data_IF_768682683524
#
_entry.id   IF_768682683524
#
_cell.length_a   1.000
_cell.length_b   1.000
_cell.length_c   1.000
_cell.angle_alpha   90.00
_cell.angle_beta   90.00
_cell.angle_gamma   90.00
#
_symmetry.space_group_name_H-M   'P 1'
#
loop_
_entity.id
_entity.type
_entity.pdbx_description
1 polymer ?
#
# COMPACT_ATOMS: atom_id res chain seq x y z
N UNK A 1 23.49 -19.21 -24.79
CA UNK A 1 22.97 -19.31 -26.47
C UNK A 1 21.77 -20.00 -26.41
N UNK A 2 20.45 -18.85 -26.42
CA UNK A 2 19.22 -19.16 -27.16
C UNK A 2 18.61 -17.96 -27.35
N UNK A 3 19.12 -17.70 -28.81
CA UNK A 3 18.62 -17.36 -29.73
C UNK A 3 17.04 -17.69 -30.95
N UNK A 4 17.14 -19.09 -30.50
CA UNK A 4 16.93 -19.64 -31.34
C UNK A 4 15.04 -19.25 -31.52
N UNK A 5 14.47 -18.81 -30.54
CA UNK A 5 13.21 -18.40 -30.60
C UNK A 5 12.18 -17.26 -31.33
N UNK A 6 13.45 -16.21 -31.24
CA UNK A 6 12.67 -14.93 -32.01
C UNK A 6 12.96 -14.56 -32.70
N UNK A 7 13.89 -14.87 -33.58
CA UNK A 7 13.89 -14.93 -35.24
C UNK A 7 12.95 -16.14 -35.81
N UNK A 8 13.03 -17.41 -35.48
CA UNK A 8 11.52 -18.63 -35.73
C UNK A 8 10.51 -17.42 -35.69
N UNK A 9 9.73 -17.46 -34.68
CA UNK A 9 8.76 -16.56 -34.43
C UNK A 9 8.60 -15.90 -35.34
N UNK A 10 9.27 -14.54 -35.79
CA UNK A 10 9.11 -13.57 -36.32
C UNK A 10 9.13 -13.82 -37.58
N UNK A 11 9.74 -14.90 -38.38
CA UNK A 11 9.59 -15.44 -39.62
C UNK A 11 8.27 -16.10 -39.89
N UNK A 12 7.61 -16.85 -38.51
CA UNK A 12 6.23 -17.40 -39.09
C UNK A 12 5.17 -16.11 -38.95
N UNK A 13 5.32 -15.00 -37.97
CA UNK A 13 4.48 -13.90 -37.93
C UNK A 13 4.38 -13.34 -39.51
N UNK A 14 5.34 -13.43 -40.17
CA UNK A 14 5.03 -12.77 -41.48
C UNK A 14 4.61 -14.14 -42.70
N UNK A 15 3.96 -14.65 -42.09
CA UNK A 15 3.62 -16.05 -42.89
C UNK A 15 4.53 -16.79 -43.76
N UNK A 16 6.09 -17.41 -43.59
CA UNK A 16 6.80 -17.87 -43.95
C UNK A 16 6.61 -19.48 -43.24
N UNK A 17 6.32 -20.43 -43.91
CA UNK A 17 6.43 -21.72 -43.96
C UNK A 17 7.26 -22.27 -42.60
N UNK A 18 6.31 -23.17 -41.24
CA UNK A 18 7.43 -23.56 -40.45
C UNK A 18 8.76 -24.08 -40.84
N UNK A 19 8.94 -24.68 -41.44
CA UNK A 19 10.26 -25.67 -42.17
C UNK A 19 11.38 -24.90 -42.82
N UNK A 20 10.73 -23.50 -43.60
CA UNK A 20 11.71 -22.19 -44.10
C UNK A 20 12.04 -21.82 -43.00
N UNK A 21 11.39 -21.57 -41.80
CA UNK A 21 11.34 -20.65 -40.39
C UNK A 21 12.66 -21.20 -39.54
N UNK A 22 12.77 -22.69 -39.50
CA UNK A 22 13.51 -23.35 -39.24
C UNK A 22 14.61 -22.93 -39.56
N UNK A 23 14.74 -23.89 -40.64
CA UNK A 23 16.59 -23.76 -41.72
C UNK A 23 17.11 -22.11 -41.07
N UNK A 24 16.60 -20.93 -41.74
CA UNK A 24 16.68 -19.74 -41.58
C UNK A 24 16.84 -19.52 -40.44
N UNK A 25 16.02 -19.88 -39.46
CA UNK A 25 16.80 -19.22 -38.13
C UNK A 25 17.79 -20.07 -36.98
N UNK A 26 18.22 -20.87 -38.39
CA UNK A 26 19.08 -21.97 -37.24
C UNK A 26 20.43 -20.98 -37.31
N UNK A 27 21.07 -20.91 -35.78
CA UNK A 27 22.09 -20.25 -35.26
C UNK A 27 22.44 -18.60 -35.91
N UNK A 28 21.03 -18.29 -36.84
CA UNK A 28 21.33 -17.04 -37.53
C UNK A 28 20.27 -15.62 -36.29
N UNK A 29 20.76 -14.52 -36.13
CA UNK A 29 19.45 -13.30 -35.75
C UNK A 29 19.19 -12.75 -36.63
N UNK A 30 18.20 -11.99 -36.27
CA UNK A 30 17.19 -11.37 -37.63
C UNK A 30 18.11 -10.43 -38.48
N UNK A 31 18.97 -9.45 -37.83
CA UNK A 31 19.64 -8.95 -38.42
C UNK A 31 20.47 -9.47 -39.92
N UNK A 32 20.82 -10.68 -39.13
CA UNK A 32 21.52 -11.52 -40.29
C UNK A 32 20.54 -11.87 -41.62
N UNK A 33 19.74 -12.54 -41.08
CA UNK A 33 18.72 -12.96 -41.86
C UNK A 33 17.91 -12.53 -43.14
N UNK A 34 17.99 -10.82 -42.58
CA UNK A 34 17.16 -9.56 -43.46
C UNK A 34 18.34 -9.71 -44.70
N UNK A 35 19.51 -9.64 -44.41
CA UNK A 35 20.76 -9.25 -45.31
C UNK A 35 20.89 -10.21 -46.28
N UNK A 36 20.25 -11.64 -46.49
CA UNK A 36 20.62 -12.93 -47.26
C UNK A 36 20.00 -12.29 -48.58
N UNK A 37 21.10 -12.25 -49.89
CA UNK A 37 20.60 -13.18 -50.59
C UNK A 37 19.47 -13.80 -51.24
N UNK A 38 18.82 -13.78 -52.27
CA UNK A 38 17.84 -14.90 -52.56
C UNK A 38 18.58 -16.16 -53.01
N UNK A 39 19.20 -15.92 -53.66
CA UNK A 39 20.72 -16.94 -54.05
C UNK A 39 20.87 -17.96 -53.09
N UNK A 40 21.20 -17.68 -51.47
CA UNK A 40 21.89 -17.96 -50.47
C UNK A 40 20.84 -18.75 -49.96
N UNK A 41 19.57 -17.99 -49.70
CA UNK A 41 18.84 -18.43 -49.25
C UNK A 41 17.93 -19.97 -50.14
N UNK A 42 17.85 -20.05 -51.28
CA UNK A 42 17.92 -20.66 -52.23
C UNK A 42 18.49 -22.37 -51.09
N UNK A 43 20.00 -22.34 -51.71
CA UNK A 43 20.76 -23.12 -50.71
C UNK A 43 20.10 -23.24 -49.36
N UNK A 44 20.17 -22.58 -48.65
CA UNK A 44 20.23 -22.54 -47.55
C UNK A 44 18.46 -23.27 -46.98
N UNK A 45 17.51 -23.40 -47.55
CA UNK A 45 16.20 -24.03 -48.03
C UNK A 45 16.20 -25.30 -48.52
N UNK A 46 17.08 -25.57 -49.54
CA UNK A 46 16.94 -26.35 -50.85
C UNK A 46 15.78 -26.06 -51.47
N UNK A 47 15.28 -24.86 -52.20
CA UNK A 47 14.35 -24.36 -52.90
C UNK A 47 14.37 -24.06 -54.28
N UNK A 48 13.39 -24.06 -55.09
CA UNK A 48 13.90 -23.81 -56.23
C UNK A 48 13.84 -21.82 -56.12
N UNK A 49 14.38 -21.38 -57.05
CA UNK A 49 14.75 -19.90 -56.96
C UNK A 49 13.75 -19.14 -56.80
N UNK A 50 12.32 -19.69 -57.23
CA UNK A 50 11.09 -18.40 -57.44
C UNK A 50 10.47 -18.67 -55.72
N UNK A 51 10.75 -19.32 -55.12
CA UNK A 51 10.10 -19.31 -53.47
C UNK A 51 11.45 -19.17 -52.49
N UNK A 52 12.31 -18.90 -52.90
CA UNK A 52 13.69 -18.60 -52.35
C UNK A 52 13.40 -16.80 -52.78
N UNK A 53 12.86 -16.26 -53.89
CA UNK A 53 12.58 -14.76 -54.38
C UNK A 53 11.49 -14.61 -53.43
N UNK A 54 10.31 -15.19 -53.48
CA UNK A 54 9.15 -14.62 -52.73
C UNK A 54 9.37 -14.41 -51.27
N UNK A 55 9.96 -15.35 -50.14
CA UNK A 55 10.41 -15.29 -49.65
C UNK A 55 11.95 -13.77 -49.48
N UNK A 56 12.06 -13.41 -49.76
CA UNK A 56 13.02 -12.60 -49.72
C UNK A 56 12.06 -11.58 -50.08
N UNK A 57 11.31 -11.32 -50.84
CA UNK A 57 10.45 -10.38 -51.05
C UNK A 57 9.21 -9.84 -50.16
N UNK A 58 8.75 -11.42 -49.45
CA UNK A 58 8.27 -10.79 -47.73
C UNK A 58 9.23 -10.36 -46.87
N UNK A 59 10.27 -10.85 -46.91
CA UNK A 59 11.16 -10.39 -45.56
C UNK A 59 11.71 -8.44 -46.12
N UNK A 60 11.42 -8.04 -47.31
CA UNK A 60 11.87 -6.88 -47.48
C UNK A 60 10.80 -6.04 -47.58
N UNK A 61 9.31 -6.26 -47.65
CA UNK A 61 8.10 -5.63 -47.63
C UNK A 61 8.13 -5.56 -46.14
N UNK A 62 8.39 -6.16 -44.94
CA UNK A 62 8.24 -6.41 -43.56
C UNK A 62 9.46 -5.42 -43.23
N UNK A 63 10.78 -4.75 -44.07
CA UNK A 63 11.44 -3.98 -43.75
C UNK A 63 11.44 -2.61 -44.22
N UNK A 64 10.82 -2.39 -45.25
CA UNK A 64 9.55 -1.38 -46.01
C UNK A 64 9.01 -0.60 -45.64
N UNK A 65 7.70 -1.49 -44.67
CA UNK A 65 6.98 -0.74 -43.61
C UNK A 65 7.52 -0.07 -42.50
N UNK A 66 8.77 0.95 -42.76
CA UNK A 66 9.26 1.61 -41.79
C UNK A 66 9.98 2.78 -42.57
N UNK A 67 9.67 3.20 -44.19
CA UNK A 67 10.35 3.97 -44.61
C UNK A 67 9.62 4.13 -46.20
N UNK A 68 8.50 4.73 -46.56
CA UNK A 68 8.20 5.28 -47.74
C UNK A 68 7.93 6.82 -47.54
N UNK A 69 8.93 7.96 -48.28
CA UNK A 69 8.49 9.09 -48.35
C UNK A 69 8.88 9.41 -49.73
N UNK A 70 8.67 8.60 -50.64
CA UNK A 70 8.77 9.27 -52.07
C UNK A 70 7.61 8.30 -53.10
N UNK A 71 6.47 9.04 -53.07
CA UNK A 71 5.89 8.38 -54.63
C UNK A 71 4.90 9.34 -54.88
N UNK A 72 5.41 10.40 -56.36
CA UNK A 72 4.42 11.03 -56.20
C UNK A 72 3.01 10.08 -57.24
N UNK A 73 1.97 10.55 -57.03
CA UNK A 73 0.73 9.86 -57.53
C UNK A 73 -0.49 10.90 -56.69
N UNK A 74 -0.79 12.12 -57.69
CA UNK A 74 -1.59 13.05 -57.05
C UNK A 74 -2.74 12.85 -57.88
N UNK A 75 -4.12 12.42 -56.55
CA UNK A 75 -5.38 12.66 -56.29
C UNK A 75 -5.68 13.72 -55.15
N UNK A 76 -6.67 14.27 -55.47
CA UNK A 76 -7.18 15.28 -54.35
C UNK A 76 -7.71 14.73 -53.04
N UNK A 77 -6.75 14.75 -52.29
CA UNK A 77 -7.30 14.27 -50.61
C UNK A 77 -7.88 15.65 -50.34
N UNK A 78 -8.89 15.35 -49.68
CA UNK A 78 -9.64 16.71 -49.18
C UNK A 78 -8.94 17.11 -47.34
N UNK A 79 -8.31 17.59 -47.32
CA UNK A 79 -7.45 17.27 -46.11
C UNK A 79 -8.40 18.02 -44.58
N UNK A 80 -8.92 16.75 -43.91
CA UNK A 80 -9.73 17.22 -42.72
C UNK A 80 -8.69 17.57 -41.70
N UNK A 81 -8.16 18.52 -41.28
CA UNK A 81 -7.48 19.07 -40.41
C UNK A 81 -8.28 19.00 -39.01
N UNK A 82 -8.40 17.51 -38.70
CA UNK A 82 -8.66 17.47 -36.78
C UNK A 82 -7.54 17.73 -36.20
N UNK A 83 -7.62 19.36 -35.63
CA UNK A 83 -7.04 19.23 -34.43
C UNK A 83 -6.56 17.82 -33.43
N UNK A 84 -5.87 17.43 -33.48
CA UNK A 84 -5.40 16.01 -32.93
C UNK A 84 -4.49 17.12 -31.44
N UNK A 85 -5.50 17.45 -30.66
CA UNK A 85 -5.21 17.86 -29.92
C UNK A 85 -4.14 17.11 -28.91
N UNK A 86 -2.54 16.65 -28.91
CA UNK A 86 -1.58 16.36 -28.47
C UNK A 86 -2.03 15.89 -26.93
N UNK A 87 -2.62 15.21 -26.58
CA UNK A 87 -3.06 14.30 -25.38
C UNK A 87 -1.22 13.98 -25.57
N UNK A 88 -0.74 14.79 -24.47
CA UNK A 88 0.54 14.04 -23.61
C UNK A 88 0.34 12.81 -23.13
N UNK A 89 0.28 11.44 -23.35
CA UNK A 89 0.28 10.29 -22.70
C UNK A 89 1.59 10.97 -21.91
N UNK A 90 1.01 11.50 -20.82
CA UNK A 90 2.03 11.44 -19.70
C UNK A 90 2.30 9.77 -19.20
N UNK A 91 3.48 9.19 -19.23
CA UNK A 91 3.26 8.09 -18.54
C UNK A 91 3.38 8.52 -17.31
N UNK A 92 2.51 7.79 -16.94
CA UNK A 92 2.60 8.15 -15.36
C UNK A 92 3.62 7.50 -14.76
N UNK A 93 4.28 8.49 -14.07
CA UNK A 93 5.76 7.95 -13.50
C UNK A 93 5.47 7.49 -12.11
N UNK A 94 5.71 6.16 -12.34
CA UNK A 94 5.56 4.95 -11.77
C UNK A 94 6.34 4.92 -10.15
N UNK A 95 7.00 6.01 -10.06
CA UNK A 95 8.29 6.46 -9.04
C UNK A 95 7.60 7.85 -8.96
N UNK A 96 6.42 8.36 -7.40
CA UNK A 96 6.44 9.79 -7.29
C UNK A 96 8.13 9.69 -6.63
N UNK A 97 8.47 10.94 -7.26
CA UNK A 97 9.89 11.87 -6.96
C UNK A 97 9.98 12.21 -5.53
N UNK A 98 10.72 11.58 -4.67
CA UNK A 98 11.09 11.88 -3.46
C UNK A 98 11.48 13.26 -3.07
N UNK A 99 10.13 14.10 -2.57
CA UNK A 99 10.13 14.66 -2.01
C UNK A 99 11.32 15.21 -1.59
N UNK A 100 12.24 16.56 -1.79
CA UNK A 100 13.49 17.35 -1.26
C UNK A 100 13.28 17.52 0.42
N UNK A 101 14.14 16.84 0.92
CA UNK A 101 14.15 17.17 2.08
C UNK A 101 14.38 18.95 2.57
N UNK A 102 13.25 19.86 2.26
CA UNK A 102 13.25 20.98 2.55
C UNK A 102 14.19 21.45 4.08
N UNK A 103 15.09 21.23 4.25
CA UNK A 103 16.29 22.10 5.67
C UNK A 103 15.24 22.96 6.06
N UNK A 104 15.26 24.43 4.94
CA UNK A 104 14.59 25.54 5.58
C UNK A 104 13.67 25.29 6.48
N UNK A 105 12.73 25.10 5.16
CA UNK A 105 11.27 25.05 6.04
C UNK A 105 11.29 24.01 7.63
N UNK A 106 11.90 23.01 7.85
CA UNK A 106 12.56 22.49 9.01
C UNK A 106 12.55 23.27 10.05
N UNK A 107 14.05 24.09 9.52
CA UNK A 107 14.67 24.97 10.36
C UNK A 107 13.80 26.06 11.07
N UNK A 108 12.58 26.59 9.91
CA UNK A 108 11.47 27.53 10.52
C UNK A 108 10.87 26.70 11.60
N UNK A 109 10.37 25.49 11.55
CA UNK A 109 9.96 24.61 12.59
C UNK A 109 10.55 24.99 13.49
N UNK A 110 11.77 24.94 14.02
CA UNK A 110 12.54 25.39 15.13
C UNK A 110 13.01 27.03 16.05
N UNK A 111 12.33 27.60 14.79
CA UNK A 111 12.07 29.20 15.24
C UNK A 111 10.87 29.07 16.16
N UNK A 112 10.60 29.71 17.45
CA UNK A 112 9.78 30.30 18.56
C UNK A 112 8.59 31.49 17.86
N UNK A 113 7.94 31.38 17.73
CA UNK A 113 6.53 32.19 16.89
C UNK A 113 6.75 33.50 17.91
N UNK A 114 7.65 33.79 19.16
CA UNK A 114 7.66 34.66 20.00
C UNK A 114 9.21 35.12 19.96
N UNK A 115 10.05 34.50 19.25
CA UNK A 115 11.65 34.77 19.18
C UNK A 115 11.67 36.60 18.63
N UNK A 116 10.43 36.68 18.02
CA UNK A 116 10.98 38.38 17.59
C UNK A 116 10.47 39.24 18.62
N UNK A 117 9.36 38.91 19.61
CA UNK A 117 8.96 39.45 20.67
C UNK A 117 10.08 40.43 21.52
N UNK A 118 10.03 41.74 21.81
CA UNK A 118 11.22 42.49 22.70
C UNK A 118 11.35 41.80 24.06
N UNK A 119 10.29 41.09 24.66
CA UNK A 119 10.25 40.23 25.81
C UNK A 119 11.38 39.39 25.59
N UNK A 120 10.66 38.38 24.95
CA UNK A 120 11.97 36.90 24.88
C UNK A 120 12.98 37.93 24.17
N UNK A 121 13.68 38.36 23.18
CA UNK A 121 15.19 39.26 23.26
C UNK A 121 16.17 39.62 24.44
N UNK A 122 14.86 40.32 25.30
CA UNK A 122 15.35 40.48 26.51
C UNK A 122 15.80 39.57 27.38
N UNK A 123 14.73 38.17 27.59
CA UNK A 123 15.18 37.35 28.36
C UNK A 123 16.28 36.02 27.92
N UNK A 124 16.51 36.09 26.68
CA UNK A 124 17.69 35.66 25.70
C UNK A 124 19.01 36.66 26.19
N UNK A 125 19.25 38.11 25.92
CA UNK A 125 20.15 38.51 26.59
C UNK A 125 20.93 38.52 27.78
N UNK A 126 19.98 38.68 28.65
CA UNK A 126 19.72 38.73 29.86
C UNK A 126 20.30 36.81 30.66
N UNK A 127 19.96 36.02 29.39
CA UNK A 127 20.29 34.10 29.95
C UNK A 127 21.81 34.41 29.70
N UNK A 128 22.23 35.22 28.07
CA UNK A 128 23.19 34.98 27.31
C UNK A 128 24.34 35.62 28.78
N UNK A 129 24.04 37.11 29.41
CA UNK A 129 24.72 37.85 30.25
C UNK A 129 25.12 36.83 31.57
N UNK A 130 24.05 35.59 31.79
CA UNK A 130 24.16 35.14 33.05
C UNK A 130 25.21 33.33 32.91
N UNK A 131 25.35 32.92 31.18
CA UNK A 131 26.05 32.18 30.82
C UNK A 131 25.06 30.99 31.17
N UNK A 132 24.37 30.56 31.55
CA UNK A 132 23.22 29.30 31.67
C UNK A 132 23.10 28.58 30.52
N UNK A 133 23.33 27.60 29.83
CA UNK A 133 23.00 26.81 28.83
C UNK A 133 21.67 25.93 28.90
N UNK A 134 21.35 25.96 30.43
CA UNK A 134 20.06 25.01 30.54
C UNK A 134 18.68 25.70 30.35
N UNK A 135 18.61 26.74 29.61
CA UNK A 135 17.19 27.40 29.23
C UNK A 135 16.87 27.40 27.68
N UNK A 136 15.81 26.08 27.49
CA UNK A 136 15.45 25.84 26.22
C UNK A 136 14.44 26.58 25.29
N UNK A 137 14.04 27.12 24.23
CA UNK A 137 13.24 27.15 23.55
C UNK A 137 11.70 27.65 24.22
N UNK A 138 11.22 26.51 24.38
CA UNK A 138 10.57 26.39 25.06
C UNK A 138 9.68 26.98 26.69
N UNK A 139 10.96 26.98 27.21
CA UNK A 139 11.09 27.74 28.50
C UNK A 139 11.29 29.14 28.24
N UNK A 140 11.72 29.50 27.33
CA UNK A 140 11.95 31.22 27.02
C UNK A 140 10.11 31.57 26.36
N UNK A 141 9.78 30.38 25.90
CA UNK A 141 8.47 30.80 25.10
C UNK A 141 6.91 30.84 26.50
N UNK A 142 7.16 29.87 26.90
CA UNK A 142 6.51 29.86 28.34
C UNK A 142 6.13 31.17 29.02
N UNK A 143 7.72 31.56 29.75
CA UNK A 143 7.91 33.05 30.35
C UNK A 143 7.49 34.09 29.68
N UNK A 144 7.15 33.91 28.27
CA UNK A 144 7.02 35.19 27.91
C UNK A 144 5.29 35.35 27.64
N UNK A 145 4.96 33.90 27.30
CA UNK A 145 2.89 34.07 27.51
C UNK A 145 2.53 34.25 29.09
N UNK A 146 3.58 33.94 29.92
CA UNK A 146 3.18 33.96 31.62
C UNK A 146 3.26 35.64 31.27
N UNK A 147 4.54 36.29 31.37
CA UNK A 147 4.79 37.94 31.52
C UNK A 147 3.99 38.62 30.51
N UNK A 148 3.60 38.23 29.09
CA UNK A 148 2.35 38.73 28.82
C UNK A 148 1.06 38.40 29.44
N UNK A 149 0.46 37.36 29.69
CA UNK A 149 -0.65 37.23 30.54
C UNK A 149 -0.62 38.04 32.15
N UNK A 150 0.47 38.73 32.52
CA UNK A 150 0.55 39.35 33.83
C UNK A 150 0.54 41.02 33.32
N UNK A 151 -0.08 41.54 31.70
CA UNK A 151 0.16 42.94 30.80
C UNK A 151 1.18 43.52 30.68
N UNK A 152 2.45 43.08 30.76
CA UNK A 152 3.77 43.59 30.48
C UNK A 152 4.39 43.72 29.31
N UNK A 153 3.98 44.82 28.48
CA UNK A 153 4.47 44.98 27.19
C UNK A 153 5.79 45.12 26.75
N UNK A 154 7.01 45.73 27.87
CA UNK A 154 8.40 45.37 27.95
C UNK A 154 8.97 45.06 29.90
N UNK A 155 10.21 44.52 29.24
CA UNK A 155 10.90 44.36 30.70
C UNK A 155 12.11 45.00 30.38
N UNK A 156 12.47 45.72 31.74
CA UNK A 156 13.51 46.47 31.72
C UNK A 156 14.75 45.13 32.28
N UNK A 157 16.01 45.48 31.77
CA UNK A 157 17.31 44.43 31.93
C UNK A 157 17.43 43.81 33.13
N UNK A 158 16.98 44.84 34.43
CA UNK A 158 17.00 44.84 35.72
C UNK A 158 15.70 43.85 36.52
N UNK A 159 14.72 44.03 35.52
CA UNK A 159 13.60 42.63 35.77
C UNK A 159 13.61 41.68 34.91
N UNK A 160 14.22 41.74 33.91
CA UNK A 160 14.76 40.21 33.19
C UNK A 160 15.69 39.59 33.90
N UNK A 161 16.82 40.11 34.72
CA UNK A 161 17.25 39.74 35.52
C UNK A 161 17.37 38.55 36.82
N UNK A 162 16.26 39.54 37.35
CA UNK A 162 15.49 39.00 38.66
C UNK A 162 14.54 37.82 38.13
N UNK A 163 13.77 38.24 36.93
CA UNK A 163 13.12 36.65 36.36
C UNK A 163 14.25 35.39 35.66
N UNK A 164 14.97 36.08 35.55
CA UNK A 164 16.22 34.92 34.89
C UNK A 164 16.51 34.09 36.15
N UNK A 165 17.32 35.08 37.07
CA UNK A 165 17.65 34.95 38.49
C UNK A 165 16.82 33.59 39.57
N UNK A 166 15.42 33.62 39.64
CA UNK A 166 14.17 33.33 40.22
C UNK A 166 14.15 31.40 39.08
N UNK A 167 14.37 32.17 37.91
CA UNK A 167 14.06 31.19 37.24
C UNK A 167 14.76 29.73 37.18
N UNK A 168 16.39 30.48 37.50
CA UNK A 168 17.29 29.21 37.99
C UNK A 168 17.44 28.84 38.92
N UNK A 169 16.77 29.03 40.17
CA UNK A 169 17.01 28.67 41.29
C UNK A 169 15.35 28.12 41.50
N UNK A 170 14.02 28.29 40.53
CA UNK A 170 13.71 27.49 40.46
C UNK A 170 13.34 25.86 39.85
N UNK A 171 14.78 26.57 38.61
CA UNK A 171 15.34 25.04 37.64
C UNK A 171 16.24 24.16 38.50
N UNK A 172 17.32 24.66 39.34
CA UNK A 172 18.06 24.01 40.16
C UNK A 172 16.76 22.95 41.37
N UNK A 173 16.32 24.12 41.42
CA UNK A 173 15.32 22.97 42.82
C UNK A 173 13.70 21.58 42.52
N UNK A 174 14.10 22.42 40.86
CA UNK A 174 13.39 21.20 40.35
C UNK A 174 13.92 19.70 39.13
N UNK A 175 15.16 20.13 39.45
CA UNK A 175 16.18 19.24 38.87
C UNK A 175 16.03 17.70 39.86
N UNK A 176 16.20 16.85 39.64
CA UNK A 176 16.70 15.23 40.32
C UNK A 176 17.91 15.16 41.10
N UNK A 177 17.85 14.98 41.96
CA UNK A 177 19.10 14.88 42.94
C UNK A 177 20.36 13.76 42.31
N UNK A 178 21.65 14.50 42.20
CA UNK A 178 22.22 13.22 41.61
C UNK A 178 22.61 12.10 42.53
N UNK A 179 22.51 10.65 42.12
CA UNK A 179 22.45 9.39 42.71
C UNK A 179 20.99 8.72 42.82
N UNK A 180 19.62 9.44 42.48
CA UNK A 180 18.38 9.19 43.36
C UNK A 180 18.40 8.03 42.25
N UNK A 181 17.37 7.00 42.59
CA UNK A 181 17.22 5.40 42.58
C UNK A 181 15.85 5.35 41.18
N UNK A 182 16.16 6.76 40.39
CA UNK A 182 15.06 6.52 39.02
C UNK A 182 14.71 5.78 38.68
N UNK A 183 15.40 4.99 38.14
CA UNK A 183 14.74 3.28 37.70
C UNK A 183 13.86 2.58 38.87
N UNK A 184 14.31 2.60 40.08
CA UNK A 184 12.74 1.71 40.85
C UNK A 184 11.82 2.43 41.36
N UNK A 185 12.03 4.03 41.24
CA UNK A 185 10.74 4.79 41.68
C UNK A 185 10.20 4.81 40.16
N UNK A 186 10.63 4.64 39.43
CA UNK A 186 9.53 4.77 37.67
C UNK A 186 9.21 3.52 37.76
N UNK A 187 9.82 2.71 37.89
CA UNK A 187 8.62 0.99 38.09
C UNK A 187 8.10 0.78 38.76
N UNK A 188 7.80 1.29 40.36
CA UNK A 188 6.96 0.93 41.19
C UNK A 188 6.09 2.31 40.71
N UNK A 189 6.05 3.17 40.11
CA UNK A 189 5.29 4.33 39.69
C UNK A 189 3.82 3.38 38.74
N UNK A 190 5.09 3.01 37.52
CA UNK A 190 4.24 2.48 36.41
C UNK A 190 3.41 1.26 36.94
N UNK A 191 3.73 0.49 37.85
CA UNK A 191 3.58 -0.65 38.31
C UNK A 191 2.35 -0.59 39.56
N UNK A 192 2.13 0.37 40.42
CA UNK A 192 1.13 0.47 41.59
C UNK A 192 -0.17 0.91 40.96
N UNK A 193 -0.11 1.59 40.05
CA UNK A 193 -1.49 1.68 39.32
C UNK A 193 -2.25 0.82 38.45
N UNK A 194 -1.69 -0.65 38.29
CA UNK A 194 -1.81 -1.79 37.62
C UNK A 194 -2.57 -3.10 38.73
N UNK A 195 -2.69 -2.31 40.11
CA UNK A 195 -2.97 -3.08 41.05
C UNK A 195 -4.66 -2.71 40.95
N UNK A 196 -4.82 -1.43 41.10
CA UNK A 196 -6.01 -0.51 40.76
C UNK A 196 -6.40 -0.49 39.59
N UNK A 197 -5.98 -1.26 38.49
CA UNK A 197 -6.45 -0.98 37.34
C UNK A 197 -7.37 -2.71 37.14
N UNK A 198 -8.61 -2.48 38.17
CA UNK A 198 -9.20 -3.75 37.96
C UNK A 198 -10.50 -3.26 36.68
N UNK A 199 -11.24 -4.27 36.54
CA UNK A 199 -11.64 -4.40 34.89
C UNK A 199 -12.90 -3.08 34.32
N UNK A 200 -12.57 -2.49 34.20
CA UNK A 200 -13.12 -1.70 33.67
C UNK A 200 -14.21 -2.06 32.64
N UNK A 201 -15.23 -2.76 32.73
CA UNK A 201 -15.57 -3.59 31.63
C UNK A 201 -16.14 -2.26 30.77
N UNK A 202 -15.27 -2.21 29.44
CA UNK A 202 -16.06 -1.19 28.66
C UNK A 202 -17.25 -1.95 27.38
N UNK A 203 -18.24 -1.58 28.15
CA UNK A 203 -19.67 -1.33 26.82
C UNK A 203 -19.79 0.45 26.68
N UNK A 204 -18.81 0.44 25.80
CA UNK A 204 -18.76 1.48 24.98
C UNK A 204 -20.39 1.41 23.75
N UNK A 205 -21.47 1.99 24.55
CA UNK A 205 -22.32 1.88 23.95
C UNK A 205 -22.41 3.13 22.55
N UNK A 206 -22.69 2.88 21.58
CA UNK A 206 -22.86 3.87 20.60
C UNK A 206 -21.53 4.24 19.35
N UNK A 207 -20.45 3.95 19.83
CA UNK A 207 -19.62 4.41 18.81
C UNK A 207 -18.96 2.67 17.91
N UNK A 208 -18.96 2.44 16.94
CA UNK A 208 -18.49 2.03 15.88
C UNK A 208 -16.65 1.88 16.13
N UNK A 209 -16.40 1.71 17.36
CA UNK A 209 -14.63 1.71 17.55
C UNK A 209 -14.43 0.25 18.25
N UNK A 210 -13.48 -0.27 17.40
CA UNK A 210 -13.44 -1.57 17.76
C UNK A 210 -12.65 -2.08 19.57
N UNK A 211 -13.70 -3.07 19.38
CA UNK A 211 -12.98 -3.22 20.96
C UNK A 211 -11.56 -3.68 20.89
N UNK A 212 -10.84 -2.61 21.18
CA UNK A 212 -9.17 -2.88 21.40
C UNK A 212 -9.01 -3.16 22.96
N UNK A 213 -8.11 -4.37 23.26
CA UNK A 213 -7.68 -4.72 24.96
C UNK A 213 -7.37 -2.87 25.37
N UNK A 214 -7.80 -2.60 26.04
CA UNK A 214 -7.18 -1.36 26.82
C UNK A 214 -6.86 -2.07 28.46
N UNK A 215 -6.17 -1.03 29.09
CA UNK A 215 -5.84 -1.09 30.21
C UNK A 215 -4.64 -2.30 30.29
N UNK A 216 -4.48 -3.28 31.42
CA UNK A 216 -3.37 -3.79 32.22
C UNK A 216 -3.39 -4.74 31.01
N UNK A 217 -3.43 -5.27 30.47
CA UNK A 217 -3.50 -6.52 29.81
C UNK A 217 -2.45 -5.64 28.06
N UNK A 218 -2.81 -4.58 27.84
CA UNK A 218 -2.31 -4.31 27.01
C UNK A 218 -0.52 -3.14 27.37
N UNK A 219 -0.67 -2.76 28.55
CA UNK A 219 0.44 -2.79 29.08
C UNK A 219 1.76 -4.00 29.44
N UNK A 220 1.47 -5.00 29.77
CA UNK A 220 1.91 -6.07 29.61
C UNK A 220 2.26 -6.35 28.08
N UNK A 221 1.70 -6.56 26.92
CA UNK A 221 1.68 -6.56 26.06
C UNK A 221 2.99 -5.67 24.83
N UNK A 222 3.07 -4.33 25.62
CA UNK A 222 4.36 -3.10 25.13
C UNK A 222 5.69 -3.71 26.02
N UNK A 223 5.18 -3.89 27.75
CA UNK A 223 6.67 -4.35 28.18
C UNK A 223 7.05 -5.48 27.76
N UNK A 224 6.50 -6.66 27.61
CA UNK A 224 7.05 -8.21 27.34
C UNK A 224 7.52 -8.04 25.71
N UNK A 225 7.37 -6.69 25.00
CA UNK A 225 7.58 -6.97 23.73
C UNK A 225 7.01 -7.65 22.27
N UNK A 226 6.22 -7.96 22.71
CA UNK A 226 4.89 -8.72 21.78
C UNK A 226 5.35 -8.89 20.19
N UNK A 227 5.69 -9.71 19.51
CA UNK A 227 5.87 -9.42 18.05
C UNK A 227 4.51 -8.95 17.55
N UNK A 228 3.31 -9.39 17.94
CA UNK A 228 2.04 -8.94 17.07
C UNK A 228 0.97 -8.71 18.94
N UNK A 229 0.66 -7.54 19.11
CA UNK A 229 -0.12 -7.19 19.72
C UNK A 229 -1.84 -8.22 19.52
N UNK A 230 -2.49 -8.99 20.64
CA UNK A 230 -3.49 -9.66 20.64
C UNK A 230 -4.45 -8.70 19.26
N UNK A 231 -5.04 -7.41 19.74
CA UNK A 231 -5.80 -6.83 18.73
C UNK A 231 -4.86 -5.60 18.07
N UNK A 232 -4.58 -6.15 16.91
CA UNK A 232 -3.35 -4.53 16.09
C UNK A 232 -4.63 -3.55 15.49
N UNK A 233 -4.72 -2.39 15.34
CA UNK A 233 -5.47 -1.64 14.74
C UNK A 233 -4.27 -0.53 14.04
N UNK A 234 -4.91 0.16 13.17
CA UNK A 234 -4.27 1.51 12.77
C UNK A 234 -5.68 2.48 12.47
N UNK A 235 -4.91 3.73 12.75
CA UNK A 235 -6.06 4.76 12.34
C UNK A 235 -4.97 5.11 11.15
N UNK A 236 -5.78 5.05 9.58
CA UNK A 236 -5.68 5.34 8.32
C UNK A 236 -5.91 6.64 8.16
N UNK A 237 -5.51 7.81 7.88
CA UNK A 237 -5.82 9.34 7.21
C UNK A 237 -5.76 9.30 5.80
N UNK A 238 -6.53 9.70 5.09
CA UNK A 238 -6.41 9.65 3.72
C UNK A 238 -5.68 11.49 3.62
N UNK A 239 -5.08 11.30 1.96
CA UNK A 239 -4.21 12.35 1.53
C UNK A 239 -5.30 13.75 1.17
N UNK A 240 -4.44 15.25 1.31
CA UNK A 240 -5.21 15.94 1.55
C UNK A 240 -6.56 16.36 0.76
N UNK A 241 -6.22 16.27 -0.55
CA UNK A 241 -7.25 16.59 -1.41
C UNK A 241 -8.27 15.19 -1.58
N UNK A 242 -8.47 14.47 -0.94
CA UNK A 242 -9.67 13.38 -0.47
C UNK A 242 -10.16 13.06 1.34
N UNK A 243 -9.89 14.03 2.25
CA UNK A 243 -10.14 14.04 3.31
C UNK A 243 -11.81 13.81 3.44
N UNK A 244 -12.37 15.09 2.78
CA UNK A 244 -13.95 15.26 3.14
C UNK A 244 -14.46 14.83 2.38
N UNK A 245 -14.68 13.73 1.39
CA UNK A 245 -15.11 12.61 0.65
C UNK A 245 -15.22 10.92 1.08
N UNK A 246 -16.72 11.14 1.87
CA UNK A 246 -17.16 9.94 2.36
C UNK A 246 -17.18 8.90 1.61
N UNK A 247 -17.30 9.18 0.47
CA UNK A 247 -17.90 7.72 -1.12
C UNK A 247 -16.49 7.22 -1.20
N UNK A 248 -15.01 8.08 -1.02
CA UNK A 248 -13.61 8.12 -1.78
C UNK A 248 -13.23 7.25 -0.80
N UNK A 249 -13.55 7.37 0.62
CA UNK A 249 -13.08 6.77 1.77
C UNK A 249 -13.71 5.56 1.93
N UNK A 250 -15.16 5.25 1.97
CA UNK A 250 -15.68 3.96 1.70
C UNK A 250 -15.07 3.03 0.88
N UNK A 251 -14.79 3.42 -0.38
CA UNK A 251 -14.30 2.42 -1.41
C UNK A 251 -12.75 2.37 -0.77
N UNK A 252 -11.74 2.96 -0.08
CA UNK A 252 -10.24 2.79 -0.22
C UNK A 252 -10.69 1.64 1.17
N UNK A 253 -11.30 1.72 2.36
CA UNK A 253 -11.70 0.79 3.42
C UNK A 253 -12.25 -0.55 2.83
N UNK A 254 -12.81 -0.50 1.95
CA UNK A 254 -13.29 -1.89 0.60
C UNK A 254 -12.41 -2.48 0.26
N UNK A 255 -11.34 -1.44 -0.45
CA UNK A 255 -10.13 -1.98 -1.34
C UNK A 255 -9.07 -2.30 0.25
N UNK A 256 -9.17 -1.83 1.17
CA UNK A 256 -7.84 -2.75 2.02
C UNK A 256 -8.70 -3.53 2.70
N UNK A 257 -9.47 -3.96 3.11
CA UNK A 257 -10.22 -4.93 4.20
C UNK A 257 -9.95 -6.43 3.17
N UNK A 258 -9.19 -6.73 4.21
CA UNK A 258 -8.96 -8.45 3.92
C UNK A 258 -10.46 -9.25 3.35
N UNK A 259 -10.79 -9.56 2.27
CA UNK A 259 -11.62 -10.45 2.30
C UNK A 259 -11.25 -11.62 1.36
N UNK A 260 -11.81 -12.95 2.35
CA UNK A 260 -11.90 -14.16 2.31
C UNK A 260 -12.90 -14.58 1.26
N UNK A 261 -13.15 -15.90 0.58
CA UNK A 261 -14.15 -16.67 0.31
C UNK A 261 -15.81 -16.44 0.90
N UNK A 262 -15.12 -17.38 2.54
CA UNK A 262 -16.23 -17.28 3.75
C UNK A 262 -17.05 -15.64 3.50
N UNK A 263 -16.67 -14.89 3.47
CA UNK A 263 -17.04 -13.28 3.85
C UNK A 263 -18.02 -12.92 2.63
N UNK A 264 -18.16 -13.59 1.48
CA UNK A 264 -19.12 -13.34 0.10
C UNK A 264 -19.44 -14.19 -0.10
N UNK A 265 -19.42 -15.70 0.10
CA UNK A 265 -20.14 -16.73 -0.42
C UNK A 265 -20.14 -17.92 0.46
N UNK A 266 -21.05 -18.50 0.64
CA UNK A 266 -21.38 -20.00 1.12
C UNK A 266 -20.79 -20.95 0.46
N UNK A 267 -20.19 -21.58 1.10
CA UNK A 267 -19.82 -23.24 0.38
C UNK A 267 -20.55 -24.51 0.78
N UNK A 268 -20.87 -24.77 -0.40
CA UNK A 268 -21.83 -26.15 -0.15
C UNK A 268 -20.92 -27.24 -1.08
N UNK A 269 -20.80 -28.34 -0.22
CA UNK A 269 -19.86 -29.63 -0.79
C UNK A 269 -21.43 -30.53 -0.87
N UNK A 270 -21.56 -30.54 -2.95
CA UNK A 270 -21.99 -32.01 -3.02
C UNK A 270 -20.73 -33.49 -3.33
N UNK A 271 -21.49 -34.25 -2.03
CA UNK A 271 -20.82 -35.66 -2.02
C UNK A 271 -21.07 -36.55 -3.38
N UNK A 272 -22.31 -36.15 -3.81
CA UNK A 272 -22.94 -37.40 -5.10
C UNK A 272 -22.48 -36.64 -6.23
N UNK A 273 -22.52 -35.72 -6.68
CA UNK A 273 -21.58 -35.09 -7.84
C UNK A 273 -19.86 -34.81 -7.85
N UNK A 274 -19.43 -34.86 -6.73
CA UNK A 274 -18.17 -34.68 -6.39
C UNK A 274 -18.13 -33.42 -6.56
N UNK A 275 -18.76 -32.25 -6.42
CA UNK A 275 -18.20 -30.83 -6.89
C UNK A 275 -18.85 -29.65 -5.33
N UNK A 276 -17.90 -28.75 -5.78
CA UNK A 276 -18.26 -27.42 -4.38
C UNK A 276 -19.20 -26.65 -5.12
N UNK A 277 -20.19 -26.13 -5.09
CA UNK A 277 -20.86 -24.93 -4.99
C UNK A 277 -20.49 -23.61 -4.29
N UNK A 278 -20.48 -22.52 -4.75
CA UNK A 278 -20.07 -21.48 -4.37
C UNK A 278 -21.63 -20.57 -4.43
N UNK A 279 -22.05 -20.23 -3.61
CA UNK A 279 -23.22 -19.29 -3.51
C UNK A 279 -22.59 -17.62 -3.46
N UNK A 280 -22.88 -17.02 -4.36
CA UNK A 280 -22.31 -15.51 -4.35
C UNK A 280 -23.20 -14.74 -3.32
N UNK A 281 -23.06 -13.77 -2.70
CA UNK A 281 -24.22 -13.31 -1.66
C UNK A 281 -23.96 -11.36 -2.34
N UNK A 282 -24.73 -11.22 -3.37
CA UNK A 282 -24.68 -10.25 -4.39
C UNK A 282 -24.65 -8.53 -3.11
N UNK A 283 -25.13 -9.08 -2.24
CA UNK A 283 -25.09 -7.93 -1.26
C UNK A 283 -23.67 -7.33 -0.38
N UNK A 284 -22.97 -8.67 -0.09
CA UNK A 284 -21.60 -8.62 0.31
C UNK A 284 -20.86 -8.56 -0.91
N UNK A 285 -20.82 -8.65 -2.07
CA UNK A 285 -20.28 -8.50 -2.95
C UNK A 285 -20.38 -6.57 -3.44
N UNK A 286 -21.61 -6.24 -3.36
CA UNK A 286 -21.57 -4.76 -3.78
C UNK A 286 -20.79 -3.76 -2.50
N UNK A 287 -21.38 -4.36 -1.23
CA UNK A 287 -20.04 -3.46 -0.47
C UNK A 287 -18.89 -4.01 -0.44
N UNK A 288 -18.33 -4.57 -0.86
CA UNK A 288 -16.65 -4.76 -0.92
C UNK A 288 -16.42 -4.56 -2.19
N UNK A 289 -16.88 -3.52 -3.29
CA UNK A 289 -16.90 -3.75 -4.51
C UNK A 289 -15.52 -4.54 -5.59
N UNK A 290 -16.84 -5.51 -5.44
CA UNK A 290 -16.37 -6.69 -6.49
C UNK A 290 -17.70 -7.63 -6.84
N UNK A 291 -17.14 -7.74 -8.11
CA UNK A 291 -17.65 -8.46 -9.10
C UNK A 291 -17.89 -9.88 -9.51
N UNK A 292 -18.45 -10.77 -9.19
CA UNK A 292 -18.93 -12.23 -9.59
C UNK A 292 -17.66 -12.59 -10.59
N UNK A 293 -17.29 -12.26 -11.53
CA UNK A 293 -16.62 -12.33 -12.85
C UNK A 293 -15.47 -12.12 -12.56
N UNK A 294 -14.61 -10.94 -11.13
CA UNK A 294 -13.47 -11.29 -10.72
C UNK A 294 -12.91 -11.98 -9.70
N UNK A 295 -14.37 -12.35 -9.19
CA UNK A 295 -14.35 -13.70 -8.10
C UNK A 295 -13.96 -15.20 -8.56
N UNK A 296 -14.40 -15.31 -10.15
CA UNK A 296 -14.15 -16.05 -11.05
C UNK A 296 -13.09 -16.67 -11.49
N UNK A 297 -12.55 -15.31 -12.05
CA UNK A 297 -11.04 -14.97 -12.45
C UNK A 297 -9.65 -15.25 -11.20
N UNK A 298 -10.44 -15.18 -10.66
CA UNK A 298 -9.27 -15.07 -8.85
C UNK A 298 -9.07 -16.89 -8.34
N UNK A 299 -10.60 -17.30 -8.57
CA UNK A 299 -10.57 -18.95 -8.27
C UNK A 299 -9.76 -19.25 -9.04
N UNK A 300 -10.07 -18.91 -10.49
CA UNK A 300 -9.20 -20.01 -11.35
C UNK A 300 -7.84 -19.50 -11.58
N UNK A 301 -7.63 -18.56 -10.99
CA UNK A 301 -6.03 -18.38 -11.19
C UNK A 301 -4.87 -18.86 -10.06
N UNK A 302 -6.20 -19.12 -8.48
CA UNK A 302 -5.42 -19.43 -7.63
C UNK A 302 -5.55 -21.41 -7.41
N UNK A 303 -6.95 -21.64 -7.77
CA UNK A 303 -7.04 -23.33 -7.96
C UNK A 303 -6.36 -23.90 -9.13
N UNK A 304 -6.15 -23.23 -10.44
CA UNK A 304 -5.70 -23.80 -11.65
C UNK A 304 -6.76 -25.00 -12.13
N UNK A 305 -8.09 -24.37 -11.06
CA UNK A 305 -9.22 -25.12 -12.00
C UNK A 305 -9.98 -24.60 -13.03
N UNK A 306 -10.95 -25.48 -13.65
CA UNK A 306 -12.01 -24.82 -14.63
C UNK A 306 -12.70 -24.37 -13.85
N UNK A 307 -13.40 -22.95 -13.40
CA UNK A 307 -14.60 -22.47 -12.44
C UNK A 307 -15.69 -22.20 -13.41
N UNK A 308 -16.97 -23.35 -13.09
CA UNK A 308 -17.98 -22.90 -14.07
C UNK A 308 -18.88 -22.02 -13.29
N UNK A 309 -19.83 -21.06 -13.95
CA UNK A 309 -20.35 -20.15 -13.93
C UNK A 309 -21.72 -20.45 -14.30
N UNK A 310 -22.50 -19.82 -13.33
CA UNK A 310 -24.18 -19.90 -13.75
C UNK A 310 -24.49 -18.83 -14.62
N UNK A 311 -23.20 -18.15 -14.83
CA UNK A 311 -23.97 -16.41 -15.86
C UNK A 311 -23.02 -15.79 -16.52
N UNK A 312 -22.45 -15.99 -17.66
CA UNK A 312 -21.57 -15.26 -17.67
C UNK A 312 -21.12 -13.37 -17.16
N UNK A 313 -21.96 -12.95 -16.99
CA UNK A 313 -21.77 -11.35 -16.65
C UNK A 313 -21.69 -10.88 -14.74
N UNK A 314 -22.35 -11.73 -14.66
CA UNK A 314 -23.22 -11.82 -13.16
C UNK A 314 -23.54 -13.16 -12.54
N UNK A 315 -22.58 -13.83 -12.27
CA UNK A 315 -22.66 -15.04 -11.32
C UNK A 315 -23.20 -15.23 -10.28
N UNK A 316 -24.48 -16.10 -10.07
CA UNK A 316 -24.66 -16.02 -8.37
C UNK A 316 -24.11 -17.04 -8.02
N UNK A 317 -23.75 -18.57 -8.89
CA UNK A 317 -23.26 -19.77 -8.24
C UNK A 317 -22.30 -19.97 -9.27
N UNK A 318 -20.98 -20.35 -8.71
CA UNK A 318 -19.62 -20.90 -8.86
C UNK A 318 -19.43 -22.20 -8.68
N UNK A 319 -19.56 -23.46 -9.91
CA UNK A 319 -18.81 -24.61 -9.13
C UNK A 319 -17.88 -24.81 -9.64
N UNK A 320 -17.19 -25.44 -8.41
CA UNK A 320 -15.25 -25.94 -9.25
C UNK A 320 -15.90 -27.86 -8.63
N UNK A 321 -15.24 -28.54 -9.53
CA UNK A 321 -14.77 -30.14 -9.61
C UNK A 321 -13.26 -30.03 -9.21
N UNK A 322 -12.79 -30.88 -8.55
CA UNK A 322 -11.52 -31.34 -8.43
C UNK A 322 -10.82 -31.94 -9.49
N UNK A 323 -9.45 -31.64 -9.80
CA UNK A 323 -9.16 -32.52 -10.77
C UNK A 323 -9.52 -32.14 -12.25
N UNK A 324 -10.35 -31.15 -12.60
CA UNK A 324 -10.73 -30.31 -13.83
C UNK A 324 -9.55 -29.48 -14.34
N UNK A 325 -9.51 -28.82 -15.25
CA UNK A 325 -8.53 -27.77 -15.90
C UNK A 325 -8.90 -27.39 -16.87
N UNK A 326 -10.09 -28.08 -17.65
CA UNK A 326 -10.14 -27.72 -19.09
C UNK A 326 -11.50 -28.06 -19.11
N UNK A 327 -12.67 -27.29 -20.06
CA UNK A 327 -13.89 -28.19 -20.41
C UNK A 327 -14.09 -29.39 -21.33
N UNK A 328 -12.76 -29.95 -21.46
CA UNK A 328 -12.45 -31.19 -22.40
C UNK A 328 -12.49 -32.06 -21.35
N UNK A 329 -12.05 -32.01 -19.95
CA UNK A 329 -11.46 -33.02 -18.59
C UNK A 329 -13.06 -33.42 -18.53
N UNK A 330 -14.22 -32.15 -18.10
CA UNK A 330 -15.50 -32.77 -18.00
C UNK A 330 -16.10 -34.07 -18.64
N UNK A 331 -15.43 -34.34 -19.62
CA UNK A 331 -16.01 -35.58 -20.42
C UNK A 331 -15.38 -36.92 -19.30
N UNK A 332 -13.89 -36.74 -18.87
CA UNK A 332 -13.28 -37.49 -18.20
C UNK A 332 -13.26 -37.64 -16.62
N UNK A 333 -14.58 -37.33 -16.01
CA UNK A 333 -15.14 -37.24 -14.98
C UNK A 333 -15.97 -38.37 -14.45
N UNK A 334 -16.68 -39.22 -15.58
CA UNK A 334 -16.83 -40.24 -15.73
C UNK A 334 -15.81 -41.70 -15.63
N UNK A 335 -14.96 -41.46 -15.80
CA UNK A 335 -13.89 -42.67 -15.80
C UNK A 335 -12.98 -42.59 -14.64
N UNK A 336 -12.65 -41.22 -14.20
CA UNK A 336 -12.05 -40.89 -12.66
C UNK A 336 -12.46 -40.25 -12.01
N UNK A 337 -13.39 -40.81 -10.94
CA UNK A 337 -14.16 -39.91 -9.71
C UNK A 337 -12.81 -39.30 -8.89
N UNK A 338 -13.26 -37.64 -8.97
CA UNK A 338 -12.26 -37.28 -7.83
C UNK A 338 -12.31 -37.47 -6.42
N UNK A 339 -11.05 -38.21 -5.47
CA UNK A 339 -11.24 -38.64 -4.18
C UNK A 339 -12.03 -37.65 -3.45
N UNK A 340 -12.76 -38.09 -2.33
CA UNK A 340 -13.21 -37.23 -1.44
C UNK A 340 -12.14 -36.66 0.10
N UNK A 341 -11.32 -37.01 -0.42
CA UNK A 341 -9.99 -36.52 0.48
C UNK A 341 -9.66 -35.21 -0.40
N UNK A 342 -9.57 -34.95 -1.61
CA UNK A 342 -9.34 -33.50 -2.41
C UNK A 342 -10.70 -32.74 -2.01
N UNK A 343 -11.63 -33.41 -2.46
CA UNK A 343 -12.67 -32.23 -2.27
C UNK A 343 -12.64 -31.77 -0.70
N UNK A 344 -12.15 -32.20 0.10
CA UNK A 344 -12.18 -31.64 1.67
C UNK A 344 -10.82 -30.41 1.83
N UNK A 345 -10.00 -31.21 0.78
CA UNK A 345 -8.99 -30.52 0.79
C UNK A 345 -9.18 -29.00 -0.06
N UNK A 346 -9.76 -29.68 -0.81
CA UNK A 346 -10.43 -28.01 -2.15
C UNK A 346 -10.95 -26.89 -1.23
N UNK A 347 -12.30 -27.89 -0.69
CA UNK A 347 -12.97 -26.80 0.65
C UNK A 347 -12.15 -26.19 1.35
N UNK A 348 -11.46 -26.59 2.00
CA UNK A 348 -10.11 -25.79 3.39
C UNK A 348 -9.88 -25.03 2.44
N UNK A 349 -9.26 -25.20 1.30
CA UNK A 349 -8.29 -24.59 0.14
C UNK A 349 -8.65 -23.01 -0.34
N UNK A 350 -9.89 -23.38 -0.66
CA UNK A 350 -11.07 -22.32 -0.92
C UNK A 350 -11.36 -21.30 0.44
N UNK A 351 -12.00 -21.59 1.26
CA UNK A 351 -12.20 -21.31 2.22
C UNK A 351 -11.40 -20.62 3.05
N UNK A 352 -10.21 -20.33 2.97
CA UNK A 352 -8.82 -19.63 3.68
C UNK A 352 -8.82 -18.63 2.42
N UNK A 353 -9.13 -18.80 1.41
CA UNK A 353 -8.42 -18.07 -0.02
C UNK A 353 -8.73 -16.97 0.14
N UNK A 354 -7.76 -16.22 0.49
CA UNK A 354 -7.71 -14.29 0.38
C UNK A 354 -8.42 -13.89 -1.41
N UNK A 355 -9.43 -13.29 -1.81
CA UNK A 355 -9.95 -13.10 -2.67
C UNK A 355 -9.12 -11.02 -2.85
N UNK A 356 -9.71 -10.34 -1.84
CA UNK A 356 -9.06 -9.25 -2.21
C UNK A 356 -8.60 -8.45 -0.88
N UNK A 357 -7.57 -7.57 -0.65
CA UNK A 357 -7.46 -6.86 0.01
C UNK A 357 -6.20 -6.80 1.14
N UNK A 358 -5.51 -6.40 1.71
CA UNK A 358 -4.55 -6.02 2.31
C UNK A 358 -4.22 -7.55 3.77
N UNK A 359 -3.24 -7.83 3.47
CA UNK A 359 -2.84 -9.28 4.57
C UNK A 359 -3.07 -8.65 5.74
N UNK A 360 -3.24 -9.37 6.42
CA UNK A 360 -3.67 -9.06 8.19
C UNK A 360 -4.29 -7.77 8.65
N UNK A 361 -5.63 -7.42 7.67
CA UNK A 361 -6.36 -6.19 8.00
C UNK A 361 -7.69 -6.86 7.91
N UNK A 362 -8.45 -7.33 8.96
CA UNK A 362 -9.25 -7.72 9.04
C UNK A 362 -11.13 -7.28 8.89
N UNK A 363 -10.92 -5.76 9.56
CA UNK A 363 -11.99 -5.13 8.95
C UNK A 363 -11.42 -3.73 8.76
N UNK A 364 -12.29 -2.71 7.92
CA UNK A 364 -12.03 -1.23 7.76
C UNK A 364 -13.45 -0.60 8.05
N UNK A 365 -13.23 0.19 8.96
CA UNK A 365 -14.37 0.88 9.34
C UNK A 365 -14.01 2.76 9.28
N UNK A 366 -15.07 3.89 8.14
CA UNK A 366 -14.80 4.99 8.11
C UNK A 366 -15.75 5.05 9.10
N UNK A 367 -14.87 6.57 9.60
CA UNK A 367 -15.41 7.28 11.01
C UNK A 367 -14.67 8.73 10.76
N UNK A 368 -15.65 9.73 11.26
CA UNK A 368 -15.59 10.99 10.98
C UNK A 368 -14.94 11.85 12.20
N UNK A 369 -14.01 12.40 12.06
CA UNK A 369 -13.28 12.88 13.36
C UNK A 369 -14.03 14.02 13.49
N UNK A 370 -15.06 14.62 14.68
CA UNK A 370 -15.81 15.99 14.96
C UNK A 370 -14.23 16.81 15.64
N UNK A 371 -13.75 16.80 15.69
CA UNK A 371 -12.76 17.97 15.52
C UNK A 371 -12.28 18.64 14.56
N UNK A 372 -11.84 18.01 13.56
CA UNK A 372 -11.38 18.03 12.61
C UNK A 372 -12.04 18.08 11.50
N UNK A 373 -13.27 17.36 11.27
CA UNK A 373 -14.67 17.37 10.34
C UNK A 373 -13.91 16.33 9.38
N UNK A 374 -12.61 15.81 9.02
CA UNK A 374 -12.15 14.77 8.20
C UNK A 374 -12.09 13.46 8.50
N UNK A 375 -12.78 12.78 7.75
CA UNK A 375 -12.93 11.18 7.25
C UNK A 375 -11.38 10.40 7.54
N UNK A 376 -11.19 9.23 8.26
CA UNK A 376 -10.22 8.57 8.71
C UNK A 376 -11.02 7.26 8.86
N UNK A 377 -10.04 6.50 8.36
CA UNK A 377 -10.48 4.58 8.72
C UNK A 377 -9.31 3.98 9.87
N UNK A 378 -10.24 3.41 10.32
CA UNK A 378 -9.90 3.27 11.77
C UNK A 378 -10.22 1.30 11.53
N UNK A 379 -9.44 0.87 11.42
CA UNK A 379 -8.71 -0.73 11.06
C UNK A 379 -8.63 -1.62 12.13
N UNK A 380 -9.36 -3.15 12.15
CA UNK A 380 -9.03 -3.93 12.52
C UNK A 380 -8.09 -5.08 12.11
N UNK A 381 -6.30 -5.02 12.86
CA UNK A 381 -5.49 -5.46 12.21
C UNK A 381 -4.22 -4.39 11.70
N UNK A 382 -3.24 -4.79 11.73
CA UNK A 382 -2.50 -3.93 11.04
C UNK A 382 -1.66 -4.35 10.12
N UNK A 383 -1.11 -3.65 8.82
CA UNK A 383 -0.11 -3.79 7.36
C UNK A 383 0.20 -2.75 6.90
N UNK A 384 1.24 -1.63 8.12
CA UNK A 384 1.72 -0.65 7.88
C UNK A 384 2.35 -0.60 6.27
N UNK A 385 3.34 -1.34 6.29
CA UNK A 385 3.92 -1.77 4.84
C UNK A 385 2.99 -1.87 3.46
N UNK A 386 2.40 -2.48 3.43
CA UNK A 386 1.24 -2.44 2.56
C UNK A 386 0.41 -1.10 2.42
N UNK A 387 -0.32 -1.14 3.31
CA UNK A 387 -1.05 0.45 3.00
C UNK A 387 -0.37 1.84 3.08
N UNK A 388 0.73 1.66 3.70
CA UNK A 388 1.48 2.74 2.68
C UNK A 388 2.33 3.13 1.48
N UNK A 389 1.75 1.94 1.07
CA UNK A 389 2.21 1.85 -0.47
C UNK A 389 1.47 2.74 -1.67
N UNK A 390 -0.35 2.46 -0.65
CA UNK A 390 -1.47 3.43 -1.44
C UNK A 390 -1.27 5.01 -1.67
N UNK A 391 -1.22 5.41 -2.74
CA UNK A 391 -1.06 6.61 -3.30
C UNK A 391 -2.17 7.97 -1.99
N UNK A 392 -3.09 7.16 -2.06
CA UNK A 392 -4.30 8.20 -1.62
C UNK A 392 -4.22 8.09 -0.05
N UNK A 393 -3.91 7.47 0.49
CA UNK A 393 -3.27 7.63 2.26
C UNK A 393 -2.10 8.66 2.41
N UNK A 394 -2.26 9.35 3.56
CA UNK A 394 -1.27 10.10 3.91
C UNK A 394 -0.57 9.11 5.33
N UNK A 395 0.69 8.85 4.53
CA UNK A 395 1.82 8.46 5.21
C UNK A 395 2.30 9.26 6.53
N UNK A 396 2.12 10.57 6.69
CA UNK A 396 2.72 11.11 8.07
C UNK A 396 1.81 11.22 8.77
N UNK A 397 0.47 10.69 8.92
CA UNK A 397 -0.30 10.75 9.74
C UNK A 397 -0.77 9.54 9.92
N UNK A 398 -0.26 8.42 9.54
CA UNK A 398 -1.47 7.08 9.69
C UNK A 398 -0.27 6.70 10.92
N UNK A 399 -1.20 6.14 11.16
CA UNK A 399 -0.98 5.06 13.09
C UNK A 399 -1.16 4.18 13.72
N UNK A 400 -0.49 3.00 13.38
CA UNK A 400 -0.25 1.97 14.13
C UNK A 400 -0.48 1.71 15.65
N UNK A 401 -1.18 0.69 16.51
CA UNK A 401 -0.47 0.02 17.75
C UNK A 401 0.32 -1.13 17.92
N UNK A 402 0.81 -1.53 16.24
CA UNK A 402 2.04 -2.68 16.20
C UNK A 402 3.20 -1.80 16.39
N UNK A 403 3.84 -2.18 17.92
CA UNK A 403 5.02 -1.48 17.86
C UNK A 403 6.50 -1.59 16.93
N UNK A 404 6.29 -3.36 16.98
CA UNK A 404 7.24 -4.25 16.04
C UNK A 404 7.39 -3.69 14.58
N UNK A 405 5.81 -3.64 13.91
CA UNK A 405 5.50 -3.32 13.00
C UNK A 405 6.20 -1.53 12.32
N UNK A 406 6.29 -1.07 13.58
CA UNK A 406 6.41 0.66 13.72
C UNK A 406 8.12 0.34 13.26
N UNK A 407 8.88 0.05 13.97
CA UNK A 407 9.90 -0.30 14.45
C UNK A 407 10.50 -0.72 12.94
N UNK A 408 10.10 -1.62 12.78
CA UNK A 408 10.55 -2.25 11.16
C UNK A 408 10.24 -1.41 9.68
N UNK A 409 9.65 -0.63 9.81
CA UNK A 409 9.56 0.23 8.96
C UNK A 409 9.56 2.07 8.73
N UNK A 410 9.75 2.68 10.30
CA UNK A 410 9.65 3.63 10.20
C UNK A 410 11.27 3.72 11.26
N UNK A 411 11.21 2.51 11.82
CA UNK A 411 12.92 2.61 12.67
C UNK A 411 12.84 3.15 14.42
N UNK A 412 14.22 3.28 14.84
CA UNK A 412 13.75 2.88 16.76
C UNK A 412 13.24 4.35 17.11
N UNK A 413 13.78 5.63 16.56
CA UNK A 413 13.26 6.83 17.48
C UNK A 413 11.70 7.19 17.44
N UNK A 414 10.83 6.48 15.88
CA UNK A 414 9.51 6.01 15.83
C UNK A 414 9.08 4.88 16.83
N UNK A 415 9.77 4.21 16.57
CA UNK A 415 9.17 2.43 17.82
C UNK A 415 9.11 3.40 19.11
N UNK A 416 10.67 4.21 19.67
CA UNK A 416 10.47 4.70 20.88
C UNK A 416 9.32 5.67 21.34
N UNK A 417 8.50 6.68 20.12
CA UNK A 417 7.57 7.39 20.77
C UNK A 417 6.17 6.85 20.26
N UNK A 418 6.27 5.63 20.19
CA UNK A 418 5.00 4.75 19.63
C UNK A 418 4.84 3.92 21.08
N UNK A 419 5.98 3.74 21.58
CA UNK A 419 5.77 3.30 23.20
C UNK A 419 5.43 4.32 23.82
N UNK A 420 5.87 5.49 24.09
CA UNK A 420 5.75 6.56 24.96
C UNK A 420 3.89 6.74 24.53
N UNK A 421 3.59 7.37 23.87
CA UNK A 421 2.23 7.40 22.93
C UNK A 421 1.14 6.46 23.55
N UNK A 422 1.46 5.26 23.44
CA UNK A 422 0.73 3.92 23.84
C UNK A 422 0.36 3.78 25.14
N UNK A 423 1.49 4.05 26.14
CA UNK A 423 2.11 4.26 27.57
C UNK A 423 0.77 4.81 28.09
N UNK A 424 0.85 6.50 27.41
CA UNK A 424 0.15 7.64 27.78
C UNK A 424 -1.79 7.13 27.69
N UNK A 425 -2.01 7.03 26.39
CA UNK A 425 -3.08 6.87 25.63
C UNK A 425 -4.07 5.69 26.69
#
# INVERSE_FOLDING_TARGET
MVVKSATKKKLMDLGIAENYAHTLADDKKWDDVKILAAGEIAQLCETDSETAATIKATIDAANKKGGDSNSENTGPTTSVRLRRTGRSIARAKTSVAMTEYNVESKLLEYEDELSEDPIFKSLVAAVEDNGSARFTNRIFHDLTVAIHARGKKKLTKAQAKKVIDEAVVALDRASIDPYEAAGIITAQSIGEPGTQMTMRTFHYAGVATVNVTQGLPRIIEIVDARKVPNTPTMIIRLAKDKMTDAKEAQKLAAAIEETHTVNIASLETDVAQRRLVLKLNKGMLKQKNMTGAEVKDKLERATRLFVQADKEKNPSTLTLIPGVHSEEDLAELAENPPSYTMLLQLEEKIRDMRLKGIPNIARANVQLDDKTGEYYLSTIGSNLTRVSEIETIDRNRTYTNNIIEIFDFLGIEAARQAIVNELQA
#
